data_IF_042037935645
#
_entry.id   IF_042037935645
#
_cell.length_a   1.000
_cell.length_b   1.000
_cell.length_c   1.000
_cell.angle_alpha   90.00
_cell.angle_beta   90.00
_cell.angle_gamma   90.00
#
_symmetry.space_group_name_H-M   'P 1'
#
loop_
_entity.id
_entity.type
_entity.pdbx_description
1 polymer ?
#
# COMPACT_ATOMS: atom_id res chain seq x y z
N UNK A 1 17.06 -13.01 -12.97
CA UNK A 1 18.09 -12.75 -11.99
C UNK A 1 17.40 -12.75 -10.13
N UNK A 2 16.20 -12.49 -10.15
CA UNK A 2 15.31 -12.80 -8.50
C UNK A 2 15.27 -14.28 -8.83
N UNK A 3 14.64 -14.64 -9.63
CA UNK A 3 13.86 -15.97 -9.95
C UNK A 3 14.30 -17.24 -10.06
N UNK A 4 15.89 -17.61 -10.12
CA UNK A 4 16.39 -18.67 -10.20
C UNK A 4 17.00 -19.35 -8.89
N UNK A 5 15.81 -20.40 -8.79
CA UNK A 5 15.79 -21.34 -7.83
C UNK A 5 14.87 -21.00 -6.23
N UNK A 6 14.52 -19.47 -6.54
CA UNK A 6 13.69 -19.19 -5.41
C UNK A 6 11.96 -19.82 -5.23
N UNK A 7 11.69 -20.55 -6.01
CA UNK A 7 10.29 -21.66 -5.88
C UNK A 7 10.24 -22.71 -5.43
N UNK A 8 11.94 -23.16 -5.91
CA UNK A 8 12.26 -24.57 -4.92
C UNK A 8 12.70 -23.80 -3.48
N UNK A 9 13.32 -22.93 -2.94
CA UNK A 9 13.59 -22.70 -1.87
C UNK A 9 12.23 -22.56 -1.20
N UNK A 10 11.00 -21.95 -1.67
CA UNK A 10 10.15 -21.85 -0.96
C UNK A 10 8.85 -23.05 -1.03
N UNK A 11 9.16 -23.96 -1.77
CA UNK A 11 8.90 -24.90 -1.76
C UNK A 11 9.50 -25.89 -0.88
N UNK A 12 10.99 -25.61 -0.70
CA UNK A 12 11.29 -26.87 0.66
C UNK A 12 11.69 -26.03 2.03
N UNK A 13 10.44 -24.79 2.13
CA UNK A 13 10.13 -24.23 3.09
C UNK A 13 12.23 -23.82 4.02
N UNK A 14 12.85 -22.94 3.34
CA UNK A 14 14.45 -22.93 3.10
C UNK A 14 13.94 -21.53 4.43
N UNK A 15 14.64 -21.45 5.44
CA UNK A 15 14.74 -20.26 6.24
C UNK A 15 15.38 -18.82 6.04
N UNK A 16 16.18 -18.80 4.75
CA UNK A 16 16.77 -17.54 4.02
C UNK A 16 15.99 -16.82 3.46
N UNK A 17 14.86 -17.22 2.70
CA UNK A 17 13.82 -16.76 1.93
C UNK A 17 13.40 -15.20 2.41
N UNK A 18 13.49 -14.28 1.83
CA UNK A 18 12.98 -13.04 2.09
C UNK A 18 11.37 -12.74 1.40
N UNK A 19 10.64 -13.19 2.44
CA UNK A 19 9.31 -13.01 2.11
C UNK A 19 8.89 -12.15 2.46
N UNK A 20 9.31 -10.54 1.98
CA UNK A 20 8.75 -9.10 1.72
C UNK A 20 8.75 -9.51 0.52
N UNK A 21 9.84 -9.41 -0.11
CA UNK A 21 9.66 -9.17 -1.32
C UNK A 21 8.50 -9.86 -2.67
N UNK A 22 8.26 -10.97 -1.97
CA UNK A 22 7.33 -11.89 -2.26
C UNK A 22 6.50 -11.58 -2.07
N UNK A 23 5.92 -11.06 -0.90
CA UNK A 23 4.44 -10.49 -0.61
C UNK A 23 4.40 -9.38 -1.08
N UNK A 24 5.08 -8.40 -1.42
CA UNK A 24 4.79 -6.68 -1.86
C UNK A 24 5.02 -7.50 -3.30
N UNK A 25 5.48 -8.51 -4.36
CA UNK A 25 5.20 -8.53 -5.60
C UNK A 25 3.98 -9.09 -5.92
N UNK A 26 3.25 -9.79 -5.01
CA UNK A 26 1.74 -10.74 -4.70
C UNK A 26 0.75 -9.71 -4.53
N UNK A 27 0.93 -8.77 -3.48
CA UNK A 27 0.15 -7.60 -3.48
C UNK A 27 0.57 -6.60 -4.56
N UNK A 28 1.56 -6.24 -5.14
CA UNK A 28 1.49 -5.56 -6.00
C UNK A 28 0.38 -6.14 -7.70
N UNK A 29 0.46 -7.37 -7.67
CA UNK A 29 0.05 -8.12 -9.04
C UNK A 29 -1.73 -8.21 -8.79
N UNK A 30 -1.73 -8.28 -7.64
CA UNK A 30 -3.54 -8.15 -7.10
C UNK A 30 -3.59 -6.67 -7.54
N UNK A 31 -3.32 -5.84 -6.56
CA UNK A 31 -4.23 -4.43 -7.13
C UNK A 31 -4.01 -4.21 -8.54
N UNK A 32 -3.00 -4.01 -9.25
CA UNK A 32 -2.59 -3.95 -10.63
C UNK A 32 -3.58 -5.12 -11.22
N UNK A 33 -4.08 -6.01 -11.03
CA UNK A 33 -4.66 -6.65 -11.82
C UNK A 33 -6.36 -6.42 -11.36
N UNK A 34 -6.53 -5.57 -10.41
CA UNK A 34 -8.06 -4.77 -9.94
C UNK A 34 -7.91 -3.18 -10.31
N UNK A 35 -7.52 -3.23 -11.29
CA UNK A 35 -7.21 -1.72 -11.66
C UNK A 35 -6.45 -0.38 -10.97
N UNK A 36 -5.93 -0.87 -10.27
CA UNK A 36 -4.93 0.42 -9.75
C UNK A 36 -3.24 0.60 -9.75
N UNK A 37 -3.46 1.86 -10.77
CA UNK A 37 -1.95 2.33 -10.66
C UNK A 37 -1.76 2.68 -9.80
N UNK A 38 -0.04 2.03 -9.33
CA UNK A 38 0.84 1.94 -8.84
C UNK A 38 1.91 2.90 -8.18
N UNK A 39 2.57 3.65 -7.23
CA UNK A 39 3.46 4.37 -7.19
C UNK A 39 4.08 4.16 -6.36
N UNK A 40 5.47 4.63 -6.21
CA UNK A 40 6.51 4.61 -5.05
C UNK A 40 6.88 5.93 -4.40
N UNK A 41 7.27 5.91 -3.11
CA UNK A 41 7.22 7.32 -2.09
C UNK A 41 8.65 6.58 -2.16
N UNK A 42 9.65 7.62 -2.01
CA UNK A 42 11.20 7.51 -1.58
C UNK A 42 11.60 9.30 -1.39
N UNK A 43 11.50 9.01 0.54
CA UNK A 43 12.32 10.65 0.38
C UNK A 43 13.17 10.50 1.99
N UNK A 44 14.01 11.16 1.31
CA UNK A 44 15.45 11.31 2.43
C UNK A 44 15.31 11.38 3.77
N UNK A 45 13.35 12.20 3.72
CA UNK A 45 13.52 12.70 5.63
C UNK A 45 12.60 11.61 5.95
N UNK A 46 11.76 11.29 5.21
CA UNK A 46 10.66 10.36 5.57
C UNK A 46 10.58 9.44 5.30
N UNK A 47 11.97 8.67 4.41
CA UNK A 47 11.87 7.19 4.09
C UNK A 47 11.08 6.82 2.88
N UNK A 48 10.94 5.87 2.73
CA UNK A 48 10.39 4.49 1.57
C UNK A 48 9.06 4.27 2.10
N UNK A 49 7.43 3.80 0.94
CA UNK A 49 6.87 3.34 0.91
C UNK A 49 6.92 2.26 0.42
N UNK A 50 5.89 1.33 0.38
CA UNK A 50 5.74 -0.03 -0.49
C UNK A 50 5.32 0.77 -1.87
N UNK A 51 3.83 1.14 -1.43
CA UNK A 51 3.10 1.42 -2.69
C UNK A 51 2.31 2.90 -2.19
N UNK A 52 1.90 3.79 -3.20
CA UNK A 52 1.13 4.51 -2.78
C UNK A 52 -0.08 4.54 -4.07
N UNK A 53 -1.41 4.64 -3.86
CA UNK A 53 -2.31 4.88 -4.91
C UNK A 53 -3.46 5.92 -4.58
N UNK A 54 -3.81 5.77 -5.73
CA UNK A 54 -5.08 7.09 -5.97
C UNK A 54 -6.25 6.16 -5.34
N UNK A 55 -7.30 6.00 -4.32
CA UNK A 55 -8.16 5.15 -3.90
C UNK A 55 -9.12 6.40 -3.61
N UNK A 56 -10.85 6.74 -3.83
CA UNK A 56 -11.70 7.78 -3.83
C UNK A 56 -11.12 9.09 -3.66
N UNK A 57 -10.83 9.45 -4.98
CA UNK A 57 -9.94 10.35 -5.29
C UNK A 57 -9.17 10.97 -4.17
N UNK A 58 -8.49 10.13 -2.87
CA UNK A 58 -7.45 10.52 -2.01
C UNK A 58 -6.04 9.56 -2.15
N UNK A 59 -4.81 10.33 -1.81
CA UNK A 59 -3.72 9.05 -1.26
C UNK A 59 -4.14 8.15 -0.40
N UNK A 60 -3.91 6.90 -0.72
CA UNK A 60 -3.67 5.91 -0.05
C UNK A 60 -2.66 5.25 -0.25
N UNK A 61 -1.80 5.43 1.32
CA UNK A 61 -0.35 4.11 1.27
C UNK A 61 -0.31 3.39 1.51
N UNK A 62 0.26 2.26 0.75
CA UNK A 62 -0.03 0.69 1.30
C UNK A 62 1.36 0.37 1.34
N UNK A 63 1.65 -0.28 2.98
CA UNK A 63 3.00 -1.35 3.17
C UNK A 63 2.43 -2.40 3.17
N UNK A 64 3.25 -3.34 3.07
CA UNK A 64 3.13 -4.77 3.12
C UNK A 64 4.49 -5.89 3.91
N UNK A 65 3.60 -6.08 5.19
CA UNK A 65 4.98 -7.29 6.40
C UNK A 65 4.67 -8.45 6.15
N UNK A 66 5.67 -9.08 5.79
CA UNK A 66 5.53 -10.70 6.03
C UNK A 66 5.75 -11.29 7.12
N UNK A 67 6.62 -10.27 8.23
CA UNK A 67 6.95 -11.16 9.45
C UNK A 67 5.85 -10.56 10.78
N UNK A 68 6.52 -10.70 11.98
CA UNK A 68 5.87 -10.52 13.09
C UNK A 68 6.18 -9.06 13.98
N UNK A 69 6.97 -8.20 13.01
CA UNK A 69 7.40 -6.88 13.40
C UNK A 69 6.42 -5.69 12.62
N UNK A 70 5.31 -6.28 12.49
CA UNK A 70 4.00 -5.24 11.48
C UNK A 70 3.75 -4.15 12.03
N UNK A 71 4.00 -3.25 13.04
CA UNK A 71 4.16 -2.44 13.88
C UNK A 71 4.68 -1.32 14.10
N UNK A 72 5.84 -1.56 13.15
CA UNK A 72 7.19 -1.02 13.31
C UNK A 72 7.27 0.05 11.61
N UNK A 73 6.55 1.30 11.67
CA UNK A 73 6.45 1.84 10.40
C UNK A 73 7.04 3.08 10.62
N UNK A 74 8.39 3.77 10.65
CA UNK A 74 8.42 4.80 10.54
C UNK A 74 8.34 5.86 9.50
N UNK A 75 8.76 4.80 8.29
CA UNK A 75 8.05 5.84 7.25
C UNK A 75 6.46 6.15 6.37
N UNK A 76 5.71 5.01 7.05
CA UNK A 76 4.44 5.31 7.04
C UNK A 76 3.95 6.73 8.34
N UNK A 77 4.01 6.30 9.38
CA UNK A 77 4.11 7.42 10.13
C UNK A 77 4.46 8.59 10.37
N UNK A 78 5.50 8.69 9.70
CA UNK A 78 6.26 9.81 8.97
C UNK A 78 5.93 10.61 7.78
N UNK A 79 5.13 10.03 7.15
CA UNK A 79 4.05 10.23 6.03
C UNK A 79 2.61 10.99 6.99
N UNK A 80 2.16 9.67 7.48
CA UNK A 80 0.85 10.22 7.96
C UNK A 80 0.65 11.42 9.17
N UNK A 81 2.08 11.62 9.74
CA UNK A 81 2.18 13.02 10.58
C UNK A 81 2.45 14.34 9.97
N UNK A 82 2.53 14.22 8.42
CA UNK A 82 2.85 15.48 7.83
C UNK A 82 1.41 15.86 6.97
N UNK A 83 0.47 16.79 8.05
CA UNK A 83 -0.22 17.50 7.53
C UNK A 83 -0.59 18.32 6.16
N UNK A 84 0.28 18.72 5.27
CA UNK A 84 0.65 19.14 4.29
C UNK A 84 0.50 17.70 3.04
N UNK A 85 0.14 16.55 3.26
CA UNK A 85 0.15 15.83 2.11
C UNK A 85 -0.90 15.06 2.49
N UNK A 86 -2.25 15.77 3.53
CA UNK A 86 -3.66 15.48 3.79
C UNK A 86 -4.08 14.13 3.76
N UNK A 87 -3.01 13.04 3.83
CA UNK A 87 -3.52 11.58 3.92
C UNK A 87 -4.18 11.51 5.00
N UNK A 88 -5.66 10.84 5.03
CA UNK A 88 -6.69 10.71 5.48
C UNK A 88 -6.38 8.82 6.49
N UNK A 89 -5.88 7.91 5.76
CA UNK A 89 -5.57 6.85 6.25
C UNK A 89 -4.41 6.45 5.18
N UNK A 90 -4.45 4.87 5.80
CA UNK A 90 -3.27 3.93 5.66
C UNK A 90 -3.44 2.87 4.91
N UNK A 91 -3.05 1.65 4.36
CA UNK A 91 -3.15 -0.02 4.79
C UNK A 91 -1.75 -0.27 4.74
N UNK A 92 -1.94 -1.50 5.70
CA UNK A 92 -0.88 -2.58 6.28
C UNK A 92 -1.20 -3.70 6.08
N UNK A 93 -1.07 -4.63 5.09
CA UNK A 93 -1.12 -6.10 4.49
C UNK A 93 -0.08 -6.46 5.49
N UNK A 94 -0.45 -7.36 6.47
CA UNK A 94 0.02 -8.32 7.11
C UNK A 94 -0.61 -9.78 7.83
N UNK A 95 0.39 -10.76 8.20
CA UNK A 95 -0.49 -11.60 8.71
C UNK A 95 -0.97 -12.08 9.81
N UNK A 96 -1.71 -10.70 10.27
CA UNK A 96 -2.42 -11.05 11.29
C UNK A 96 -4.12 -10.46 11.12
N UNK A 97 -4.57 -10.65 12.43
CA UNK A 97 -6.05 -10.65 12.41
C UNK A 97 -6.17 -8.92 11.81
N UNK A 98 -7.75 -8.39 11.28
CA UNK A 98 -8.21 -7.13 11.08
C UNK A 98 -7.78 -6.13 12.34
N UNK A 99 -7.27 -4.67 12.19
CA UNK A 99 -7.28 -3.97 13.39
C UNK A 99 -7.05 -2.96 12.68
N UNK A 100 -7.91 -1.37 13.54
CA UNK A 100 -7.10 -0.36 13.34
C UNK A 100 -6.43 0.30 14.57
N UNK A 101 -5.56 0.94 14.11
CA UNK A 101 -4.54 1.82 14.33
C UNK A 101 -4.71 3.25 14.12
N UNK A 102 -5.55 4.55 14.86
CA UNK A 102 -5.83 5.73 13.80
C UNK A 102 -5.94 5.97 12.91
N UNK A 103 -5.02 6.58 11.79
CA UNK A 103 -4.99 6.07 10.46
C UNK A 103 -5.33 4.94 9.76
N UNK A 104 -4.46 4.04 10.51
CA UNK A 104 -4.02 2.99 9.79
C UNK A 104 -4.52 1.55 10.02
N UNK A 105 -5.12 1.50 9.17
CA UNK A 105 -6.08 -0.28 8.50
C UNK A 105 -5.25 -1.76 8.59
N UNK A 106 -4.91 -2.07 9.79
CA UNK A 106 -4.42 -3.74 9.26
C UNK A 106 -5.16 -4.52 8.58
N UNK A 107 -4.85 -5.63 7.97
CA UNK A 107 -5.59 -6.40 7.43
C UNK A 107 -4.63 -8.19 6.99
N UNK A 108 -5.35 -8.90 6.72
CA UNK A 108 -4.79 -9.94 6.01
C UNK A 108 -4.27 -9.71 4.59
N UNK A 109 -3.11 -10.20 4.41
CA UNK A 109 -3.06 -10.27 2.74
C UNK A 109 -3.35 -10.55 1.74
N UNK A 110 -4.00 -11.74 2.14
CA UNK A 110 -5.11 -12.16 1.21
C UNK A 110 -6.45 -11.08 1.12
N UNK A 111 -6.83 -10.07 1.84
CA UNK A 111 -7.58 -9.06 1.64
C UNK A 111 -7.36 -8.21 0.39
N UNK A 112 -5.51 -8.29 -0.20
CA UNK A 112 -5.72 -7.33 -1.27
C UNK A 112 -6.54 -7.47 -2.08
N UNK A 113 -7.10 -8.55 -2.47
CA UNK A 113 -7.71 -8.73 -3.99
C UNK A 113 -9.72 -8.23 -3.83
N UNK A 114 -9.94 -8.19 -2.54
CA UNK A 114 -11.08 -7.01 -2.35
C UNK A 114 -11.05 -5.85 -2.75
N UNK A 115 -10.05 -5.40 -2.55
CA UNK A 115 -9.69 -3.78 -3.26
C UNK A 115 -9.73 -3.44 -3.91
N UNK A 116 -10.60 -2.42 -4.02
CA UNK A 116 -11.37 -1.94 -5.79
C UNK A 116 -11.77 -0.79 -6.18
N UNK A 117 -10.94 -0.30 -7.56
CA UNK A 117 -11.06 1.16 -7.63
C UNK A 117 -12.11 1.71 -7.17
N UNK A 118 -12.94 2.85 -7.07
CA UNK A 118 -14.39 3.23 -6.45
C UNK A 118 -14.92 3.73 -8.63
N UNK A 119 -15.14 3.49 -9.10
CA UNK A 119 -15.77 3.38 -10.33
C UNK A 119 -17.05 4.49 -9.91
N UNK A 120 -16.53 5.76 -10.07
CA UNK A 120 -17.67 6.78 -10.20
C UNK A 120 -19.11 6.09 -10.24
N UNK A 121 -19.90 5.96 -10.61
CA UNK A 121 -21.58 5.82 -10.60
C UNK A 121 -21.97 7.00 -11.96
N UNK A 122 -21.22 8.01 -11.53
CA UNK A 122 -21.92 9.23 -13.01
C UNK A 122 -20.62 10.16 -13.37
N UNK A 123 -20.95 10.53 -14.68
CA UNK A 123 -19.92 11.51 -14.76
C UNK A 123 -20.18 12.18 -14.16
N UNK A 124 -18.69 12.82 -13.70
CA UNK A 124 -18.04 13.83 -13.09
C UNK A 124 -18.43 15.09 -13.67
N UNK A 125 -19.40 15.77 -13.30
CA UNK A 125 -18.93 17.74 -14.04
C UNK A 125 -17.87 18.08 -13.12
N UNK A 126 -16.39 17.88 -13.57
CA UNK A 126 -15.26 19.08 -13.05
C UNK A 126 -15.83 20.42 -13.84
N UNK A 127 -16.52 20.64 -12.07
CA UNK A 127 -16.29 22.34 -11.71
C UNK A 127 -14.92 22.96 -11.22
N UNK A 128 -14.42 23.51 -11.83
CA UNK A 128 -12.88 24.12 -11.75
C UNK A 128 -13.29 25.47 -11.22
N UNK A 129 -12.78 25.64 -9.82
CA UNK A 129 -12.35 26.39 -8.69
C UNK A 129 -11.81 27.57 -9.37
N UNK A 130 -12.18 28.70 -10.00
CA UNK A 130 -11.25 29.60 -10.64
C UNK A 130 -11.28 31.26 -9.62
N UNK A 131 -11.63 30.88 -8.36
CA UNK A 131 -11.93 31.79 -6.99
C UNK A 131 -10.76 32.48 -7.40
N UNK A 132 -9.58 31.53 -6.94
CA UNK A 132 -8.19 31.93 -6.61
C UNK A 132 -7.27 33.27 -7.78
N UNK A 133 -8.72 33.07 -8.84
CA UNK A 133 -7.61 34.19 -9.84
C UNK A 133 -8.60 35.26 -10.73
N UNK A 134 -9.49 35.73 -9.32
CA UNK A 134 -10.26 37.17 -9.28
C UNK A 134 -9.40 38.14 -8.17
#
# INVERSE_FOLDING_TARGET
MYADGLQLKILNNEADINFGAIYENAIAQELHAHGFELYYFNSKKQGELDFVIEYQGSVLPIEVKSGKDYTRHHALSAVLSNEHYSISQAIVFCSENISMDDKIFYCPVYLAGFLKPQVPDQDFIFRLDLSALQ
#
